data_IF_849525328593
#
_entry.id   IF_849525328593
#
_cell.length_a   1.000
_cell.length_b   1.000
_cell.length_c   1.000
_cell.angle_alpha   90.00
_cell.angle_beta   90.00
_cell.angle_gamma   90.00
#
_symmetry.space_group_name_H-M   'P 1'
#
loop_
_entity.id
_entity.type
_entity.pdbx_description
1 polymer ?
#
# COMPACT_ATOMS: atom_id res chain seq x y z
N UNK A 1 13.73 9.56 2.40
CA UNK A 1 13.54 8.36 1.73
C UNK A 1 13.05 8.61 0.74
N UNK A 2 12.87 8.92 -1.13
CA UNK A 2 12.47 9.26 -1.64
C UNK A 2 11.46 7.83 -2.15
N UNK A 3 11.59 6.59 -1.86
CA UNK A 3 10.90 5.99 -2.49
C UNK A 3 9.29 5.72 -1.82
N UNK A 4 8.69 5.92 -3.11
CA UNK A 4 6.97 5.60 -2.66
C UNK A 4 6.98 3.79 -2.28
N UNK A 5 5.67 4.04 -1.46
CA UNK A 5 5.39 2.82 -0.86
C UNK A 5 4.79 1.76 -1.94
N UNK A 6 3.36 2.20 -3.14
CA UNK A 6 2.91 1.93 -3.72
C UNK A 6 3.47 1.54 -5.08
N UNK A 7 4.06 2.92 -5.54
CA UNK A 7 4.37 2.84 -6.88
C UNK A 7 6.00 2.20 -7.36
N UNK A 8 7.17 2.72 -6.37
CA UNK A 8 8.66 1.87 -7.06
C UNK A 8 9.00 0.52 -6.57
N UNK A 9 9.98 -0.31 -6.70
CA UNK A 9 9.95 -1.57 -6.75
C UNK A 9 10.59 -1.19 -5.06
N UNK A 10 10.13 -1.63 -3.38
CA UNK A 10 11.21 -1.85 -2.98
C UNK A 10 10.98 -3.15 -2.18
N UNK A 11 10.05 -3.83 -2.24
CA UNK A 11 9.34 -4.61 -1.73
C UNK A 11 9.34 -6.08 -2.85
N UNK A 12 9.79 -6.71 -2.80
CA UNK A 12 10.53 -8.04 -4.34
C UNK A 12 10.32 -7.53 -5.59
N UNK A 13 10.41 -7.80 -6.80
CA UNK A 13 10.61 -7.26 -8.38
C UNK A 13 9.90 -6.49 -8.56
N UNK A 14 8.65 -6.45 -8.50
CA UNK A 14 7.61 -5.88 -8.74
C UNK A 14 6.71 -4.78 -7.65
N UNK A 15 6.03 -3.29 -8.37
CA UNK A 15 5.79 -2.39 -7.09
C UNK A 15 4.23 -3.08 -6.71
N UNK A 16 4.46 -2.68 -5.81
CA UNK A 16 2.87 -2.86 -5.26
C UNK A 16 1.70 -2.99 -5.32
N UNK A 17 1.92 -1.72 -6.67
CA UNK A 17 0.80 -1.02 -7.04
C UNK A 17 0.25 -2.19 -8.36
N UNK A 18 1.18 -3.24 -8.72
CA UNK A 18 0.43 -3.96 -9.60
C UNK A 18 0.61 -5.29 -9.54
N UNK A 19 1.30 -5.46 -8.49
CA UNK A 19 0.94 -6.67 -7.42
C UNK A 19 -0.24 -6.55 -6.85
N UNK A 20 -1.33 -5.58 -6.12
CA UNK A 20 -2.07 -5.80 -5.46
C UNK A 20 -3.54 -4.44 -6.18
N UNK A 21 -3.79 -4.49 -7.46
CA UNK A 21 -4.25 -2.99 -8.07
C UNK A 21 -5.96 -2.69 -7.66
N UNK A 22 -6.25 -4.25 -7.06
CA UNK A 22 -7.60 -3.77 -6.16
C UNK A 22 -7.84 -3.22 -4.94
N UNK A 23 -6.50 -3.06 -4.57
CA UNK A 23 -6.01 -2.00 -3.17
C UNK A 23 -5.91 -0.89 -3.43
N UNK A 24 -4.38 -0.80 -4.54
CA UNK A 24 -4.11 0.16 -4.71
C UNK A 24 -4.93 0.83 -5.16
N UNK A 25 -5.54 0.41 -5.89
CA UNK A 25 -7.52 1.57 -6.21
C UNK A 25 -8.13 2.19 -5.27
N UNK A 26 -8.27 2.00 -3.79
CA UNK A 26 -9.02 2.71 -2.96
C UNK A 26 -7.98 2.89 -2.33
N UNK A 27 -6.31 3.32 -2.37
CA UNK A 27 -5.55 3.85 -1.42
C UNK A 27 -6.05 5.47 -1.67
N UNK A 28 -5.88 6.33 -0.64
CA UNK A 28 -5.93 7.44 -0.88
C UNK A 28 -4.70 8.32 -0.96
N UNK A 29 -3.36 8.07 -0.24
CA UNK A 29 -2.52 8.53 -0.63
C UNK A 29 -1.45 7.43 -1.54
N UNK A 30 -1.45 7.80 -2.81
CA UNK A 30 -0.44 6.83 -3.48
C UNK A 30 0.98 7.20 -3.64
N UNK A 31 1.15 8.86 -3.09
CA UNK A 31 2.63 9.34 -2.99
C UNK A 31 2.98 9.21 -1.60
N UNK A 32 2.41 7.99 -0.64
CA UNK A 32 3.33 8.07 0.50
C UNK A 32 4.31 7.35 0.28
N UNK A 33 5.60 7.77 1.23
CA UNK A 33 6.45 6.97 0.77
C UNK A 33 7.27 5.97 2.11
N UNK A 34 8.14 5.10 1.09
CA UNK A 34 8.14 3.69 2.62
C UNK A 34 8.68 4.47 3.94
N UNK A 35 9.46 5.19 4.04
CA UNK A 35 9.95 5.38 5.75
C UNK A 35 8.30 6.22 6.41
N UNK A 36 7.57 6.94 5.53
CA UNK A 36 6.45 7.35 6.17
C UNK A 36 5.10 6.20 6.97
N UNK A 37 5.33 5.40 5.87
CA UNK A 37 4.56 4.13 5.79
C UNK A 37 4.81 3.17 7.17
N UNK A 38 6.06 2.80 7.31
CA UNK A 38 6.82 2.18 8.03
C UNK A 38 7.55 2.56 9.18
N UNK A 39 7.27 3.64 9.74
CA UNK A 39 7.89 5.11 10.67
C UNK A 39 6.51 4.64 11.98
N UNK A 40 5.46 3.52 11.85
CA UNK A 40 4.33 4.22 12.71
C UNK A 40 4.10 2.09 12.68
N UNK A 41 3.70 1.66 14.10
CA UNK A 41 3.70 0.27 14.70
C UNK A 41 2.49 -0.14 13.74
N UNK A 42 1.42 0.23 13.50
CA UNK A 42 0.49 0.07 12.20
C UNK A 42 0.63 0.73 10.88
N UNK A 43 0.81 0.22 10.09
CA UNK A 43 0.78 0.64 8.83
C UNK A 43 0.56 1.60 8.01
N UNK A 44 0.83 3.27 8.44
CA UNK A 44 0.16 4.62 7.78
C UNK A 44 -0.34 4.20 6.66
N UNK A 45 -1.45 3.72 6.09
CA UNK A 45 -1.70 3.75 4.98
C UNK A 45 -3.57 4.22 5.04
N UNK A 46 -3.68 5.12 4.17
CA UNK A 46 -5.34 5.75 4.34
C UNK A 46 -6.27 5.12 3.16
N UNK A 47 -7.26 4.67 3.10
CA UNK A 47 -8.04 4.10 2.03
C UNK A 47 -9.29 4.95 2.05
N UNK A 48 -9.95 5.18 1.03
CA UNK A 48 -10.62 5.93 0.62
C UNK A 48 -12.08 5.02 0.88
N UNK A 49 -11.96 3.25 0.94
CA UNK A 49 -12.86 2.89 1.06
C UNK A 49 -12.66 1.92 2.47
N UNK A 50 -13.63 1.37 3.01
CA UNK A 50 -13.64 -0.08 4.24
C UNK A 50 -12.65 -0.98 3.18
N UNK A 51 -11.79 -1.54 4.01
CA UNK A 51 -11.48 -2.58 3.91
C UNK A 51 -12.02 -3.96 4.59
N UNK A 52 -13.15 -4.60 2.87
CA UNK A 52 -14.03 -5.74 3.35
C UNK A 52 -13.81 -6.48 1.91
N UNK A 53 -14.09 -7.97 2.81
CA UNK A 53 -14.15 -8.92 1.80
C UNK A 53 -12.61 -8.98 0.97
N UNK A 54 -13.18 -9.26 -0.38
CA UNK A 54 -11.96 -9.07 -1.26
C UNK A 54 -10.21 -7.81 -0.71
N UNK A 55 -10.80 -6.57 -0.59
CA UNK A 55 -9.51 -5.97 -0.22
C UNK A 55 -9.21 -5.90 1.30
N UNK A 56 -9.66 -6.51 2.12
CA UNK A 56 -9.40 -7.02 3.71
C UNK A 56 -8.49 -8.38 3.53
N UNK A 57 -9.20 -9.63 2.44
CA UNK A 57 -8.05 -10.17 2.16
C UNK A 57 -6.73 -9.79 1.44
N UNK A 58 -6.82 -8.65 0.50
CA UNK A 58 -5.27 -8.35 -0.24
C UNK A 58 -4.63 -7.42 0.63
N UNK A 59 -5.15 -6.78 1.56
CA UNK A 59 -4.42 -6.58 3.00
C UNK A 59 -3.68 -6.97 3.57
N UNK A 60 -4.61 -8.61 3.77
CA UNK A 60 -3.63 -9.78 4.81
C UNK A 60 -2.42 -10.40 4.07
N UNK A 61 -2.61 -10.19 3.12
CA UNK A 61 -1.45 -10.55 1.95
C UNK A 61 -0.25 -9.63 1.89
N UNK A 62 -0.51 -8.66 2.04
CA UNK A 62 0.52 -7.14 1.89
C UNK A 62 1.71 -7.90 2.54
#
# INVERSE_FOLDING_TARGET
NTTRFWEDTWLGETPLALQYPSLYNIVERKEDYVDTVLNSILLNIQFRRSLVGKHWNAWLHL
#
